data_IF_653272480506
#
_entry.id   IF_653272480506
#
_cell.length_a   1.000
_cell.length_b   1.000
_cell.length_c   1.000
_cell.angle_alpha   90.00
_cell.angle_beta   90.00
_cell.angle_gamma   90.00
#
_symmetry.space_group_name_H-M   'P 1'
#
loop_
_entity.id
_entity.type
_entity.pdbx_description
1 polymer ?
#
# COMPACT_ATOMS: atom_id res chain seq x y z
N UNK A 1 -58.00 34.82 64.66
CA UNK A 1 -57.97 34.33 63.53
C UNK A 1 -56.47 34.48 62.03
N UNK A 2 -55.11 33.74 62.41
CA UNK A 2 -54.29 34.26 61.89
C UNK A 2 -53.77 33.50 60.38
N UNK A 3 -54.01 34.15 59.44
CA UNK A 3 -54.09 33.71 58.34
C UNK A 3 -52.36 33.40 57.96
N UNK A 4 -51.81 32.66 58.12
CA UNK A 4 -50.79 31.90 57.69
C UNK A 4 -50.48 31.22 56.09
N UNK A 5 -49.85 32.35 55.37
CA UNK A 5 -49.70 31.92 53.87
C UNK A 5 -48.22 31.18 54.36
N UNK A 6 -48.44 30.38 53.79
CA UNK A 6 -47.88 29.17 53.16
C UNK A 6 -47.01 29.71 52.10
N UNK A 7 -45.64 30.18 52.03
CA UNK A 7 -44.54 31.01 51.02
C UNK A 7 -44.39 29.05 50.44
N UNK A 8 -44.57 28.97 49.35
CA UNK A 8 -43.83 27.49 48.55
C UNK A 8 -42.46 28.34 48.28
N UNK A 9 -41.48 27.76 49.08
CA UNK A 9 -40.55 28.45 48.51
C UNK A 9 -39.97 27.09 47.05
N UNK A 10 -40.25 27.54 46.23
CA UNK A 10 -39.14 26.80 45.12
C UNK A 10 -37.96 26.64 45.45
N UNK A 11 -37.28 25.60 45.75
CA UNK A 11 -35.95 25.56 45.54
C UNK A 11 -35.66 25.42 43.91
N UNK A 12 -35.37 26.47 43.52
CA UNK A 12 -34.51 25.97 42.07
C UNK A 12 -33.59 25.49 42.30
N UNK A 13 -33.69 24.15 41.70
CA UNK A 13 -32.17 23.29 41.95
C UNK A 13 -31.22 23.96 40.74
N UNK A 14 -30.38 24.77 41.57
CA UNK A 14 -29.47 25.50 40.47
C UNK A 14 -28.21 24.42 40.08
N UNK A 15 -28.16 23.73 40.72
CA UNK A 15 -27.20 22.51 40.73
C UNK A 15 -28.04 21.68 39.06
N UNK A 16 -29.20 21.46 39.00
CA UNK A 16 -29.76 20.69 37.53
C UNK A 16 -29.83 21.43 36.58
N UNK A 17 -29.71 23.10 36.81
CA UNK A 17 -29.57 23.64 35.30
C UNK A 17 -28.23 24.01 34.93
N UNK A 18 -27.39 23.66 35.49
CA UNK A 18 -25.84 24.17 35.43
C UNK A 18 -25.30 22.90 34.67
N UNK A 19 -26.05 21.32 35.40
CA UNK A 19 -24.95 19.61 34.97
C UNK A 19 -25.76 19.64 33.42
N UNK A 20 -27.03 20.25 32.83
CA UNK A 20 -27.71 20.23 31.55
C UNK A 20 -26.40 20.68 30.64
N UNK A 21 -25.93 21.73 30.49
CA UNK A 21 -25.23 22.54 29.88
C UNK A 21 -23.89 21.85 29.35
N UNK A 22 -23.45 21.18 30.71
CA UNK A 22 -22.14 20.84 31.26
C UNK A 22 -21.73 19.29 30.03
N UNK A 23 -23.17 18.54 30.76
CA UNK A 23 -23.43 17.37 29.82
C UNK A 23 -23.22 17.46 28.23
N UNK A 24 -23.84 18.34 27.60
CA UNK A 24 -24.20 18.10 26.37
C UNK A 24 -22.63 19.19 25.86
N UNK A 25 -22.12 19.77 26.15
CA UNK A 25 -20.73 20.15 25.98
C UNK A 25 -19.46 19.03 25.88
N UNK A 26 -19.92 18.12 27.22
CA UNK A 26 -18.91 17.05 27.34
C UNK A 26 -19.31 16.12 26.18
N UNK A 27 -20.67 16.34 25.72
CA UNK A 27 -21.03 14.85 24.40
C UNK A 27 -20.73 15.71 23.02
N UNK A 28 -20.81 16.89 23.36
CA UNK A 28 -20.58 17.91 22.17
C UNK A 28 -18.94 17.41 21.52
N UNK A 29 -18.21 17.30 22.19
CA UNK A 29 -16.78 17.25 22.47
C UNK A 29 -16.21 16.23 22.20
N UNK A 30 -16.56 15.09 22.62
CA UNK A 30 -16.67 13.34 22.56
C UNK A 30 -16.91 13.16 21.22
N UNK A 31 -18.10 13.86 20.82
CA UNK A 31 -18.86 13.69 19.86
C UNK A 31 -17.93 14.11 18.12
N UNK A 32 -17.64 15.23 18.46
CA UNK A 32 -16.26 16.08 17.93
C UNK A 32 -15.53 15.27 17.67
N UNK A 33 -14.44 14.72 18.75
CA UNK A 33 -13.46 14.08 18.36
C UNK A 33 -13.78 12.80 17.69
N UNK A 34 -14.48 11.91 18.22
CA UNK A 34 -14.72 10.60 17.56
C UNK A 34 -15.08 10.92 16.03
N UNK A 35 -15.73 12.22 15.62
CA UNK A 35 -16.01 12.41 14.00
C UNK A 35 -14.71 12.98 13.29
N UNK A 36 -14.41 13.45 14.11
CA UNK A 36 -12.68 13.71 13.17
C UNK A 36 -12.05 12.38 13.36
N UNK A 37 -11.65 11.62 14.28
CA UNK A 37 -11.03 10.19 14.20
C UNK A 37 -11.47 9.69 12.93
N UNK A 38 -13.05 9.61 13.14
CA UNK A 38 -13.36 8.71 11.73
C UNK A 38 -12.88 8.99 10.67
N UNK A 39 -13.29 10.58 9.60
CA UNK A 39 -12.75 10.79 9.06
C UNK A 39 -11.63 11.01 8.33
N UNK A 40 -10.56 11.22 9.45
CA UNK A 40 -8.79 11.30 9.25
C UNK A 40 -9.44 9.75 9.15
N UNK A 41 -9.11 8.46 9.54
CA UNK A 41 -9.10 7.13 9.39
C UNK A 41 -9.75 6.87 7.70
N UNK A 42 -11.16 7.80 7.34
CA UNK A 42 -11.78 7.24 6.06
C UNK A 42 -10.86 7.88 4.83
N UNK A 43 -10.10 8.99 5.42
CA UNK A 43 -9.76 10.07 4.10
C UNK A 43 -8.12 9.49 4.08
N UNK A 44 -7.53 8.35 4.97
CA UNK A 44 -6.11 7.85 4.38
C UNK A 44 -6.40 7.23 3.56
N UNK A 45 -5.61 7.24 2.43
CA UNK A 45 -5.39 6.51 0.60
C UNK A 45 -5.09 5.35 0.64
N UNK A 46 -4.12 5.02 1.88
CA UNK A 46 -3.89 3.80 2.38
C UNK A 46 -5.18 2.67 2.47
N UNK A 47 -5.87 3.01 3.16
CA UNK A 47 -6.70 2.24 4.10
C UNK A 47 -7.81 1.01 2.36
N UNK A 48 -7.65 1.41 1.44
CA UNK A 48 -8.36 0.75 0.16
C UNK A 48 -7.03 0.66 -0.64
N UNK A 49 -6.14 -0.39 -0.71
CA UNK A 49 -5.24 -0.41 -1.43
C UNK A 49 -5.11 -0.65 -2.79
N UNK A 50 -5.05 -0.15 -3.80
CA UNK A 50 -5.28 -0.10 -5.04
C UNK A 50 -4.19 -0.82 -5.98
N UNK A 51 -4.82 -1.39 -6.93
CA UNK A 51 -4.25 -2.57 -7.94
C UNK A 51 -3.35 -1.80 -8.78
N UNK A 52 -1.88 -2.56 -8.89
CA UNK A 52 -0.95 -2.57 -9.98
C UNK A 52 -0.87 -3.15 -10.68
N UNK A 53 -0.54 -2.42 -12.45
CA UNK A 53 -0.24 -2.85 -13.90
C UNK A 53 1.38 -2.91 -13.38
N UNK A 54 2.03 -4.01 -13.62
CA UNK A 54 3.50 -4.17 -13.99
C UNK A 54 3.34 -5.17 -15.33
N UNK A 55 4.48 -4.66 -15.81
CA UNK A 55 4.94 -5.85 -17.23
C UNK A 55 6.48 -5.46 -17.18
N UNK A 56 6.75 -6.48 -17.58
CA UNK A 56 8.55 -7.01 -17.95
C UNK A 56 8.76 -7.02 -19.74
N UNK A 57 9.69 -5.98 -19.44
CA UNK A 57 10.45 -6.73 -20.93
C UNK A 57 12.41 -6.65 -20.93
N UNK A 58 12.36 -7.66 -21.76
CA UNK A 58 11.98 -9.15 -21.95
C UNK A 58 11.12 -9.56 -21.51
N UNK A 59 10.05 -10.43 -21.79
CA UNK A 59 9.49 -11.65 -21.34
C UNK A 59 10.54 -13.07 -21.19
N UNK A 60 11.23 -12.71 -22.59
CA UNK A 60 12.07 -13.95 -22.78
C UNK A 60 13.64 -13.81 -22.95
N UNK A 61 14.11 -14.24 -22.38
CA UNK A 61 15.35 -14.05 -22.32
C UNK A 61 16.89 -15.58 -23.22
N UNK A 62 17.38 -14.67 -23.99
CA UNK A 62 18.31 -15.99 -24.37
C UNK A 62 19.69 -16.01 -23.80
N UNK A 63 20.49 -17.35 -22.64
CA UNK A 63 21.56 -17.25 -22.55
C UNK A 63 22.01 -17.35 -23.80
N UNK A 64 23.92 -17.10 -24.20
CA UNK A 64 24.29 -18.16 -24.74
C UNK A 64 25.59 -18.28 -23.98
N UNK A 65 25.81 -19.93 -23.86
CA UNK A 65 26.23 -20.70 -22.84
C UNK A 65 25.79 -21.09 -21.42
N UNK A 66 26.36 -21.70 -20.27
CA UNK A 66 26.68 -22.29 -19.37
C UNK A 66 26.80 -21.43 -18.22
N UNK A 67 28.02 -20.25 -18.86
CA UNK A 67 28.75 -19.22 -17.92
C UNK A 67 27.19 -17.89 -17.33
N UNK A 68 27.57 -17.35 -15.58
CA UNK A 68 26.66 -16.49 -15.53
C UNK A 68 26.42 -15.17 -16.53
N UNK A 69 25.33 -15.27 -16.91
CA UNK A 69 25.37 -13.87 -17.52
C UNK A 69 24.61 -12.59 -17.09
N UNK A 70 25.23 -11.34 -17.35
CA UNK A 70 23.93 -10.22 -17.36
C UNK A 70 22.96 -9.66 -17.68
N UNK A 71 21.98 -10.14 -17.65
CA UNK A 71 20.80 -9.66 -18.17
C UNK A 71 20.21 -8.32 -17.66
N UNK A 72 19.57 -7.50 -18.41
CA UNK A 72 18.95 -6.31 -17.82
C UNK A 72 17.43 -6.71 -18.14
N UNK A 73 16.58 -5.85 -17.31
CA UNK A 73 15.07 -5.82 -17.62
C UNK A 73 14.58 -4.85 -17.28
N UNK A 74 13.87 -4.37 -18.15
CA UNK A 74 13.61 -2.96 -18.04
C UNK A 74 11.61 -3.57 -17.40
N UNK A 75 11.23 -2.70 -16.00
CA UNK A 75 9.78 -3.37 -15.76
C UNK A 75 9.24 -1.93 -15.80
N UNK A 76 7.95 -2.11 -16.02
CA UNK A 76 6.84 -0.63 -15.99
C UNK A 76 5.93 -1.16 -14.67
N UNK A 77 5.81 -0.28 -14.26
CA UNK A 77 4.38 -0.20 -13.22
C UNK A 77 4.06 0.96 -13.34
N UNK A 78 2.36 0.83 -13.35
CA UNK A 78 1.66 2.05 -13.50
C UNK A 78 0.29 1.79 -12.60
N UNK A 79 -0.87 2.24 -12.59
CA UNK A 79 -1.80 2.06 -12.18
C UNK A 79 -2.82 1.61 -12.60
N UNK A 80 -3.87 1.20 -11.76
CA UNK A 80 -4.87 0.31 -12.93
C UNK A 80 -5.52 1.74 -14.19
N UNK A 81 -5.45 2.84 -13.84
CA UNK A 81 -5.95 3.63 -14.82
C UNK A 81 -4.78 4.67 -15.88
N UNK A 82 -3.86 3.63 -15.71
CA UNK A 82 -2.51 3.78 -16.41
C UNK A 82 -1.67 4.34 -15.93
N UNK A 83 -1.39 5.73 -14.71
CA UNK A 83 -0.66 6.62 -14.42
C UNK A 83 0.37 5.70 -14.13
N UNK A 84 1.45 6.24 -14.35
CA UNK A 84 3.06 5.92 -14.00
C UNK A 84 3.19 5.79 -12.48
N UNK A 85 3.67 4.55 -11.98
CA UNK A 85 3.52 4.94 -10.88
C UNK A 85 5.15 4.83 -10.07
N UNK A 86 6.10 5.74 -9.15
CA UNK A 86 7.11 6.17 -9.02
C UNK A 86 6.95 5.26 -7.56
N UNK A 87 8.30 5.35 -7.09
CA UNK A 87 8.92 4.55 -5.86
C UNK A 87 7.85 3.50 -5.68
N UNK A 88 8.15 2.78 -6.34
CA UNK A 88 7.47 1.30 -6.41
C UNK A 88 8.93 0.12 -6.32
N UNK A 89 9.00 -0.68 -5.25
CA UNK A 89 10.20 -1.28 -5.07
C UNK A 89 9.71 -2.65 -5.89
N UNK A 90 10.70 -2.82 -6.82
CA UNK A 90 10.91 -4.09 -7.92
C UNK A 90 11.65 -4.74 -7.30
N UNK A 91 11.57 -6.51 -7.08
CA UNK A 91 12.37 -7.20 -6.77
C UNK A 91 12.09 -8.74 -7.99
N UNK A 92 13.05 -8.89 -9.00
CA UNK A 92 13.59 -9.94 -9.87
C UNK A 92 14.55 -10.91 -9.02
N UNK A 93 13.72 -12.05 -8.66
CA UNK A 93 14.90 -13.36 -8.33
C UNK A 93 14.95 -14.72 -8.85
N UNK A 94 15.61 -15.51 -8.82
CA UNK A 94 15.62 -17.07 -9.51
C UNK A 94 17.06 -17.41 -9.80
N UNK A 95 17.04 -18.38 -10.40
CA UNK A 95 18.24 -18.61 -11.27
C UNK A 95 19.33 -18.48 -10.81
N UNK A 96 19.66 -18.40 -9.27
CA UNK A 96 20.78 -18.06 -8.80
C UNK A 96 21.21 -16.48 -8.81
N UNK A 97 20.29 -15.70 -9.14
CA UNK A 97 21.15 -14.41 -9.44
C UNK A 97 19.28 -13.94 -8.34
N UNK A 98 19.29 -12.39 -8.06
CA UNK A 98 18.76 -11.21 -7.42
C UNK A 98 19.10 -10.13 -7.84
N UNK A 99 17.66 -9.29 -8.01
CA UNK A 99 18.06 -7.66 -8.86
C UNK A 99 17.31 -6.91 -7.71
N UNK A 100 17.37 -5.62 -7.68
CA UNK A 100 16.08 -4.45 -7.15
C UNK A 100 16.37 -3.46 -7.65
N UNK A 101 15.69 -2.44 -7.37
CA UNK A 101 15.38 -1.39 -8.03
C UNK A 101 13.69 -0.49 -7.82
N UNK A 102 14.20 0.79 -7.57
CA UNK A 102 12.83 1.67 -7.56
C UNK A 102 12.17 2.13 -8.98
N UNK A 103 11.17 2.41 -8.91
CA UNK A 103 10.33 3.07 -9.95
C UNK A 103 11.09 4.48 -10.44
N UNK A 104 11.08 5.00 -11.26
CA UNK A 104 11.38 6.18 -11.50
C UNK A 104 9.72 7.25 -12.12
N UNK A 105 9.81 8.36 -11.79
CA UNK A 105 8.53 9.50 -12.24
C UNK A 105 7.75 8.66 -13.19
N UNK A 106 8.55 8.03 -14.53
CA UNK A 106 7.85 7.68 -15.56
C UNK A 106 7.19 6.25 -15.40
N UNK A 107 7.25 5.50 -13.78
CA UNK A 107 7.36 4.25 -13.69
C UNK A 107 8.01 2.78 -14.32
N UNK A 108 9.28 3.29 -14.45
CA UNK A 108 10.08 2.45 -15.13
C UNK A 108 11.25 1.80 -14.10
N UNK A 109 11.62 1.07 -13.97
CA UNK A 109 12.86 0.31 -13.01
C UNK A 109 14.03 -0.44 -14.27
N UNK A 110 15.00 -0.05 -14.44
CA UNK A 110 16.07 -0.82 -14.92
C UNK A 110 16.53 -1.66 -13.97
N UNK A 111 16.26 -3.17 -13.94
CA UNK A 111 16.94 -4.08 -12.88
C UNK A 111 18.28 -4.76 -13.45
N UNK A 112 19.30 -4.92 -13.11
CA UNK A 112 20.75 -6.02 -13.95
C UNK A 112 20.84 -7.08 -12.97
N UNK A 113 20.45 -8.16 -13.49
CA UNK A 113 20.38 -9.34 -12.76
C UNK A 113 20.97 -10.35 -13.51
N UNK A 114 22.24 -11.15 -12.58
CA UNK A 114 23.21 -11.92 -12.82
C UNK A 114 22.21 -13.62 -12.83
N UNK A 115 22.02 -14.59 -13.72
CA UNK A 115 21.67 -15.72 -14.35
C UNK A 115 22.52 -16.64 -14.52
N UNK A 116 21.96 -17.73 -14.13
CA UNK A 116 22.78 -18.71 -14.70
C UNK A 116 21.90 -20.29 -14.75
N UNK A 117 21.78 -20.92 -16.00
CA UNK A 117 21.63 -22.11 -15.86
C UNK A 117 22.36 -23.27 -15.03
N UNK A 118 21.74 -24.49 -14.71
CA UNK A 118 22.76 -25.43 -14.67
C UNK A 118 23.35 -26.06 -15.80
N UNK A 119 23.86 -27.05 -15.56
CA UNK A 119 24.44 -27.58 -16.86
C UNK A 119 23.52 -28.64 -16.98
N UNK A 120 23.18 -29.00 -18.25
CA UNK A 120 22.01 -29.61 -18.72
C UNK A 120 20.50 -29.21 -18.62
N UNK A 121 20.21 -27.85 -18.03
CA UNK A 121 19.28 -27.29 -17.84
C UNK A 121 19.24 -26.16 -19.28
N UNK A 122 18.07 -26.58 -19.65
CA UNK A 122 17.65 -25.43 -20.99
C UNK A 122 17.11 -24.30 -21.05
N UNK A 123 16.11 -24.52 -19.98
CA UNK A 123 15.28 -23.25 -19.48
C UNK A 123 14.89 -23.11 -18.00
N UNK A 124 14.71 -21.85 -18.14
CA UNK A 124 14.39 -21.48 -16.31
C UNK A 124 13.38 -20.29 -16.45
N UNK A 125 13.06 -19.84 -15.00
CA UNK A 125 11.94 -18.93 -15.20
C UNK A 125 12.24 -17.89 -13.55
N UNK A 126 12.45 -16.57 -13.81
CA UNK A 126 12.50 -15.85 -12.77
C UNK A 126 11.24 -15.26 -12.31
N UNK A 127 11.12 -14.89 -10.78
CA UNK A 127 10.09 -14.87 -10.29
C UNK A 127 10.04 -12.96 -9.99
N UNK A 128 9.14 -12.30 -10.34
CA UNK A 128 8.96 -10.57 -9.71
C UNK A 128 8.03 -10.10 -8.85
N UNK A 129 8.58 -9.58 -7.66
CA UNK A 129 7.99 -9.05 -6.65
C UNK A 129 7.96 -7.40 -6.52
N UNK A 130 6.33 -6.74 -6.69
CA UNK A 130 6.88 -5.41 -6.56
C UNK A 130 5.70 -5.00 -5.17
N UNK A 131 5.79 -3.99 -4.95
CA UNK A 131 5.69 -3.20 -3.52
C UNK A 131 5.46 -1.75 -3.58
N UNK A 132 4.59 -0.84 -4.06
CA UNK A 132 4.10 0.44 -3.22
C UNK A 132 3.68 1.19 -2.13
N UNK A 133 3.77 1.65 -1.88
CA UNK A 133 2.50 2.57 -0.68
C UNK A 133 1.68 2.75 -1.21
N UNK A 134 0.77 2.14 0.02
CA UNK A 134 -0.75 2.24 -0.47
C UNK A 134 -1.52 1.50 -1.64
N UNK A 135 -0.83 0.06 -2.11
CA UNK A 135 -1.14 -0.83 -3.37
C UNK A 135 -0.87 -1.94 -2.71
N UNK A 136 -1.75 -3.05 -3.52
CA UNK A 136 -2.21 -4.62 -3.14
C UNK A 136 -0.42 -4.61 -3.66
N UNK A 137 0.09 -5.33 -2.67
CA UNK A 137 1.25 -5.95 -3.38
C UNK A 137 1.35 -6.84 -4.74
N UNK A 138 2.45 -6.81 -5.39
CA UNK A 138 1.98 -7.99 -7.04
C UNK A 138 3.14 -8.76 -6.84
N UNK A 139 3.10 -9.57 -6.75
CA UNK A 139 3.96 -11.05 -7.02
C UNK A 139 3.49 -12.02 -8.09
N UNK A 140 4.53 -12.47 -8.64
CA UNK A 140 4.16 -13.74 -10.19
C UNK A 140 5.30 -14.43 -9.86
N UNK A 141 5.07 -15.71 -9.41
CA UNK A 141 5.75 -16.61 -10.18
C UNK A 141 5.88 -16.97 -11.52
N UNK A 142 6.98 -16.87 -11.80
CA UNK A 142 7.62 -17.61 -13.29
C UNK A 142 7.26 -16.84 -14.35
N UNK A 143 7.35 -15.60 -13.99
CA UNK A 143 6.53 -14.42 -14.92
C UNK A 143 7.67 -14.23 -16.30
N UNK A 144 9.15 -14.54 -16.14
CA UNK A 144 10.33 -14.10 -16.94
C UNK A 144 10.73 -15.49 -17.26
N UNK A 145 10.70 -15.85 -18.38
CA UNK A 145 11.10 -17.26 -19.05
C UNK A 145 12.54 -16.86 -19.50
N UNK A 146 13.53 -17.86 -19.26
CA UNK A 146 14.96 -17.88 -19.35
C UNK A 146 15.85 -19.22 -20.35
N UNK A 147 15.63 -19.57 -21.00
CA UNK A 147 16.15 -20.37 -22.11
C UNK A 147 17.81 -20.23 -22.68
N UNK A 148 18.36 -21.23 -23.06
CA UNK A 148 19.27 -21.55 -23.23
C UNK A 148 19.56 -22.33 -24.39
N UNK A 149 20.72 -21.24 -25.77
CA UNK A 149 20.83 -21.82 -27.01
C UNK A 149 22.02 -22.85 -26.77
N UNK A 150 21.44 -23.91 -27.21
CA UNK A 150 22.72 -25.23 -27.71
C UNK A 150 23.72 -24.50 -28.55
#
# INVERSE_FOLDING_TARGET
MKNQKKRAYFIVNEHAVLGLPMRLTVSLVIGTVALIAILSYITNPCLFPERMIVSVTPIVTVLQGSEPENVTFTVYVNETDGHPLSGASVIIKGLGGAGSGFSDDDGNVLIKIKVQLESGVYEGYLDISVKAACHEPFEHQDMIKVVKTS
#
